data_IF_667066682046
#
_entry.id   IF_667066682046
#
_cell.length_a   1.000
_cell.length_b   1.000
_cell.length_c   1.000
_cell.angle_alpha   90.00
_cell.angle_beta   90.00
_cell.angle_gamma   90.00
#
_symmetry.space_group_name_H-M   'P 1'
#
loop_
_entity.id
_entity.type
_entity.pdbx_description
1 polymer ?
#
# COMPACT_ATOMS: atom_id res chain seq x y z
N UNK A 1 11.30 2.44 -13.87
CA UNK A 1 10.78 2.02 -12.61
C UNK A 1 9.29 1.85 -12.36
N UNK A 2 8.97 1.27 -11.58
CA UNK A 2 7.28 0.27 -11.81
C UNK A 2 6.71 2.08 -10.67
N UNK A 3 5.71 2.48 -10.95
CA UNK A 3 5.28 3.31 -10.06
C UNK A 3 4.43 2.64 -8.89
N UNK A 4 4.44 3.05 -7.77
CA UNK A 4 4.30 2.79 -6.42
C UNK A 4 3.13 3.74 -5.80
N UNK A 5 1.92 3.58 -5.39
CA UNK A 5 1.12 4.80 -4.57
C UNK A 5 1.35 4.25 -3.12
N UNK A 6 1.21 5.12 -2.14
CA UNK A 6 1.18 5.13 -0.81
C UNK A 6 0.14 6.18 -0.48
N UNK A 7 -0.96 5.94 0.14
CA UNK A 7 -2.18 6.90 0.75
C UNK A 7 -1.80 6.58 2.08
N UNK A 8 -1.68 7.90 2.67
CA UNK A 8 -1.40 7.81 4.13
C UNK A 8 0.06 7.68 4.30
N UNK A 9 0.66 8.78 4.57
CA UNK A 9 2.20 9.20 5.17
C UNK A 9 2.34 9.56 6.46
N UNK A 10 1.54 8.90 7.60
CA UNK A 10 1.81 8.77 8.61
C UNK A 10 3.17 7.35 8.75
N UNK A 11 3.47 7.29 10.58
CA UNK A 11 4.49 6.58 10.87
C UNK A 11 4.68 5.18 9.80
N UNK A 12 3.40 4.47 9.79
CA UNK A 12 3.46 3.26 8.74
C UNK A 12 4.07 3.75 7.57
N UNK A 13 3.16 4.56 7.28
CA UNK A 13 3.51 5.16 5.24
C UNK A 13 4.72 5.47 4.92
N UNK A 14 5.84 5.99 6.23
CA UNK A 14 6.85 6.67 6.35
C UNK A 14 7.84 5.26 6.04
N UNK A 15 7.72 4.37 6.93
CA UNK A 15 8.51 3.27 7.32
C UNK A 15 7.55 2.33 5.36
N UNK A 16 6.86 2.21 5.08
CA UNK A 16 6.95 1.58 3.33
C UNK A 16 7.29 2.21 2.71
N UNK A 17 8.18 3.73 3.05
CA UNK A 17 9.05 4.51 1.81
C UNK A 17 10.16 3.38 1.95
N UNK A 18 10.41 3.50 2.76
CA UNK A 18 12.24 2.88 3.94
C UNK A 18 12.24 1.69 2.87
N UNK A 19 11.33 0.48 3.01
CA UNK A 19 10.98 -0.71 2.53
C UNK A 19 10.66 -1.18 1.23
N UNK A 20 10.53 0.00 0.54
CA UNK A 20 10.25 -0.06 -1.17
C UNK A 20 11.33 0.09 -1.52
N UNK A 21 11.86 -0.83 -2.52
CA UNK A 21 13.27 -0.42 -2.61
C UNK A 21 13.23 0.98 -4.10
N UNK A 22 14.05 1.85 -3.89
CA UNK A 22 14.18 2.88 -5.21
C UNK A 22 14.59 2.66 -6.55
N UNK A 23 15.67 1.50 -6.61
CA UNK A 23 16.16 0.78 -7.37
C UNK A 23 14.65 0.14 -8.44
N UNK A 24 13.73 0.06 -7.76
CA UNK A 24 13.05 -0.84 -8.47
C UNK A 24 11.39 -0.16 -8.70
N UNK A 25 11.23 0.59 -7.47
CA UNK A 25 9.89 1.74 -7.61
C UNK A 25 10.05 3.15 -7.43
N UNK A 26 9.22 3.74 -8.23
CA UNK A 26 8.96 5.33 -8.52
C UNK A 26 8.03 5.65 -7.21
N UNK A 27 7.78 6.12 -6.23
CA UNK A 27 6.97 5.90 -5.44
C UNK A 27 6.47 7.37 -5.09
N UNK A 28 5.08 7.48 -5.08
CA UNK A 28 3.91 8.71 -4.97
C UNK A 28 3.53 8.56 -3.38
N UNK A 29 3.39 9.80 -3.04
CA UNK A 29 2.67 9.79 -1.88
C UNK A 29 1.51 10.66 -1.94
N UNK A 30 0.36 10.34 -1.21
CA UNK A 30 -0.61 10.98 -1.00
C UNK A 30 -0.87 10.94 0.38
N UNK A 31 -1.55 12.07 1.08
CA UNK A 31 -2.46 12.07 2.63
C UNK A 31 -3.30 12.81 2.36
N UNK A 32 -3.80 12.91 2.72
CA UNK A 32 -5.19 13.62 3.11
C UNK A 32 -5.16 14.81 3.99
N UNK A 33 -3.88 14.82 5.00
CA UNK A 33 -3.50 15.53 6.61
C UNK A 33 -2.58 16.48 5.48
N UNK A 34 -2.39 17.89 5.65
CA UNK A 34 -1.40 18.55 5.26
C UNK A 34 0.26 18.13 6.29
N UNK A 35 0.83 17.66 5.09
CA UNK A 35 2.69 16.83 5.79
C UNK A 35 3.52 18.05 5.80
N UNK A 36 4.20 18.35 6.39
CA UNK A 36 5.12 19.47 6.74
C UNK A 36 6.51 19.11 6.68
N UNK A 37 7.13 18.13 5.79
CA UNK A 37 8.10 17.63 5.41
C UNK A 37 8.32 17.91 4.25
N UNK A 38 9.58 19.22 4.06
CA UNK A 38 9.78 19.56 2.69
C UNK A 38 11.11 18.07 1.73
N UNK A 39 10.88 17.28 2.21
CA UNK A 39 12.14 16.40 1.91
C UNK A 39 11.46 15.37 0.86
N UNK A 40 9.73 15.41 1.11
CA UNK A 40 9.07 14.68 0.36
C UNK A 40 7.94 15.13 -0.73
N UNK A 41 8.09 15.17 -2.23
CA UNK A 41 6.97 15.35 -3.15
C UNK A 41 5.62 14.71 -2.56
N UNK A 42 4.46 15.46 -2.34
CA UNK A 42 3.31 14.88 -2.36
C UNK A 42 2.63 15.52 -3.70
N UNK A 43 1.67 13.84 -4.01
CA UNK A 43 1.21 14.12 -5.37
C UNK A 43 -0.66 13.98 -4.70
N UNK A 44 -1.33 14.41 -5.89
CA UNK A 44 -2.89 14.24 -5.70
C UNK A 44 -3.28 12.64 -6.02
N UNK A 45 -4.56 12.59 -5.11
CA UNK A 45 -4.85 10.80 -5.10
C UNK A 45 -4.87 10.07 -6.36
N UNK A 46 -5.66 11.28 -7.95
CA UNK A 46 -5.27 10.97 -8.81
C UNK A 46 -4.14 10.23 -9.54
N UNK A 47 -2.99 11.18 -9.57
CA UNK A 47 -1.67 11.18 -9.72
C UNK A 47 -1.61 9.45 -8.90
N UNK A 48 -1.29 9.00 -7.55
CA UNK A 48 -1.06 7.91 -6.78
C UNK A 48 -1.85 6.99 -7.76
N UNK A 49 -3.17 6.93 -7.77
CA UNK A 49 -4.10 6.03 -8.35
C UNK A 49 -3.74 5.52 -9.66
N UNK A 50 -3.16 6.22 -10.34
CA UNK A 50 -2.40 5.65 -11.84
C UNK A 50 -1.14 4.96 -11.32
N UNK A 51 -0.95 4.44 -9.79
CA UNK A 51 0.05 3.05 -9.48
C UNK A 51 0.18 2.07 -10.52
N UNK A 52 0.66 1.51 -10.35
CA UNK A 52 0.34 -0.71 -11.03
C UNK A 52 -0.13 -0.91 -9.00
N UNK A 53 0.24 -0.63 -8.37
CA UNK A 53 0.37 -0.91 -7.29
C UNK A 53 0.46 0.03 -6.17
N UNK A 54 -0.66 0.01 -5.16
CA UNK A 54 -1.44 1.62 -3.86
C UNK A 54 -1.51 0.68 -3.20
N UNK A 55 -0.57 0.98 -1.94
CA UNK A 55 -0.54 1.15 -0.43
C UNK A 55 -1.58 1.41 0.70
N UNK A 56 -2.83 1.40 1.04
CA UNK A 56 -3.22 2.04 1.96
C UNK A 56 -2.95 1.84 2.96
N UNK A 57 -2.10 2.86 3.87
CA UNK A 57 -1.40 3.22 4.65
C UNK A 57 -2.09 4.13 6.20
N UNK A 58 -3.86 3.85 5.85
CA UNK A 58 -3.90 4.61 7.42
C UNK A 58 -4.94 3.93 7.95
N UNK A 59 -5.04 4.58 9.26
CA UNK A 59 -5.75 4.00 10.32
C UNK A 59 -6.62 3.23 10.00
N UNK A 60 -7.21 2.11 10.40
CA UNK A 60 -8.18 1.62 10.38
C UNK A 60 -9.43 2.12 10.04
N UNK A 61 -9.98 2.80 11.25
CA UNK A 61 -11.33 3.65 11.44
C UNK A 61 -10.92 4.74 10.28
N UNK A 62 -10.41 5.10 9.15
CA UNK A 62 -10.61 5.95 7.91
C UNK A 62 -10.28 4.77 6.64
N UNK A 63 -10.41 3.56 7.14
CA UNK A 63 -9.74 2.67 5.75
C UNK A 63 -11.34 2.65 5.04
N UNK A 64 -12.51 2.60 5.50
CA UNK A 64 -13.69 2.28 4.84
C UNK A 64 -14.15 3.55 3.40
N UNK A 65 -13.48 4.70 4.43
CA UNK A 65 -13.83 6.27 3.23
C UNK A 65 -12.77 6.09 2.47
N UNK A 66 -11.38 6.17 2.73
CA UNK A 66 -10.71 6.05 1.78
C UNK A 66 -11.08 4.89 0.76
N UNK A 67 -11.44 3.51 0.36
CA UNK A 67 -11.61 2.30 0.02
C UNK A 67 -13.00 3.26 -0.89
N UNK A 68 -13.58 3.95 -0.32
CA UNK A 68 -15.12 4.58 -1.43
C UNK A 68 -14.37 5.12 -1.81
N UNK A 69 -13.85 6.46 -1.67
CA UNK A 69 -13.50 7.35 -2.44
C UNK A 69 -12.85 6.91 -3.51
N UNK A 70 -11.15 5.91 -3.31
CA UNK A 70 -10.88 5.13 -4.44
C UNK A 70 -11.67 4.49 -5.42
N UNK A 71 -13.07 3.78 -4.44
CA UNK A 71 -14.01 3.43 -5.92
C UNK A 71 -14.71 4.41 -6.62
N UNK A 72 -14.49 5.49 -6.42
CA UNK A 72 -15.17 6.77 -7.44
C UNK A 72 -14.54 6.91 -8.68
N UNK A 73 -13.06 6.59 -8.07
CA UNK A 73 -12.07 7.31 -9.43
C UNK A 73 -12.13 5.61 -10.71
N UNK A 74 -11.52 6.11 -11.85
CA UNK A 74 -11.00 4.95 -12.94
C UNK A 74 -10.35 4.46 -12.76
N UNK A 75 -9.61 3.19 -12.14
CA UNK A 75 -8.68 2.96 -11.75
C UNK A 75 -7.89 1.99 -12.93
N UNK A 76 -7.20 1.59 -13.33
CA UNK A 76 -6.64 0.77 -14.56
C UNK A 76 -4.93 -0.20 -14.13
N UNK A 77 -5.35 -1.10 -14.57
CA UNK A 77 -4.10 -1.95 -13.93
C UNK A 77 -3.41 -1.74 -12.97
N UNK A 78 -4.44 -1.43 -11.59
CA UNK A 78 -3.74 -1.27 -10.45
C UNK A 78 -4.21 -2.40 -9.71
N UNK A 79 -3.46 -2.95 -8.21
CA UNK A 79 -4.05 -3.17 -7.07
C UNK A 79 -3.74 -2.56 -5.72
N UNK A 80 -4.50 -2.72 -5.35
CA UNK A 80 -4.71 -2.28 -4.09
C UNK A 80 -4.30 -3.42 -2.84
N UNK A 81 -3.47 -2.86 -1.89
CA UNK A 81 -2.68 -3.50 -1.21
C UNK A 81 -3.01 -2.60 0.61
N UNK A 82 -3.81 -3.01 1.18
CA UNK A 82 -3.31 -2.94 2.71
C UNK A 82 -2.79 -3.49 3.52
N UNK A 83 -2.35 -2.35 4.13
CA UNK A 83 -1.33 -2.76 5.55
C UNK A 83 -1.84 -2.63 7.07
N UNK A 84 -2.95 -3.20 7.21
CA UNK A 84 -4.06 -3.24 8.48
C UNK A 84 -3.52 -4.29 8.87
N UNK A 85 -3.46 -3.99 10.32
CA UNK A 85 -2.88 -5.35 11.69
C UNK A 85 -4.21 -5.74 11.41
N UNK A 86 -5.67 -5.65 10.97
CA UNK A 86 -7.19 -7.17 10.96
C UNK A 86 -6.89 -7.32 9.67
N UNK A 87 -7.88 -8.47 9.12
CA UNK A 87 -7.02 -8.97 7.98
C UNK A 87 -8.89 -8.84 7.18
N UNK A 88 -9.56 -9.77 8.08
CA UNK A 88 -11.06 -9.63 8.02
C UNK A 88 -12.27 -8.03 7.19
N UNK A 89 -11.93 -7.28 8.42
CA UNK A 89 -12.37 -5.84 7.63
C UNK A 89 -11.93 -5.29 6.49
N UNK A 90 -10.70 -5.49 6.19
CA UNK A 90 -10.26 -4.77 5.35
C UNK A 90 -10.45 -5.16 4.03
N UNK A 91 -10.16 -6.67 4.24
CA UNK A 91 -10.87 -7.33 3.08
C UNK A 91 -12.43 -7.29 2.83
N UNK A 92 -12.92 -7.46 3.43
CA UNK A 92 -14.27 -7.34 3.55
C UNK A 92 -14.80 -5.94 2.44
N UNK A 93 -14.23 -4.90 3.18
CA UNK A 93 -14.26 -3.70 2.10
C UNK A 93 -13.94 -3.21 1.04
N UNK A 94 -12.59 -3.80 0.94
CA UNK A 94 -12.05 -3.62 -0.47
C UNK A 94 -12.88 -4.55 -1.54
N UNK A 95 -13.39 -5.69 -1.31
CA UNK A 95 -14.16 -6.65 -2.02
C UNK A 95 -15.29 -6.14 -2.29
N UNK A 96 -16.23 -4.98 -1.47
CA UNK A 96 -17.55 -4.41 -1.37
C UNK A 96 -17.71 -3.38 -2.29
N UNK A 97 -16.45 -2.63 -2.37
CA UNK A 97 -16.43 -1.21 -3.11
C UNK A 97 -15.57 -1.12 -4.06
N UNK A 98 -14.55 -1.83 -3.92
CA UNK A 98 -13.38 -2.29 -5.56
C UNK A 98 -14.26 -2.81 -6.46
N UNK A 99 -14.28 -2.39 -7.88
CA UNK A 99 -14.62 -2.84 -9.27
C UNK A 99 -13.91 -4.02 -9.20
N UNK A 100 -14.10 -4.95 -9.90
CA UNK A 100 -13.51 -6.24 -10.16
C UNK A 100 -12.65 -6.35 -10.64
N UNK A 101 -11.82 -5.48 -11.69
CA UNK A 101 -10.84 -5.00 -12.34
C UNK A 101 -9.97 -4.58 -11.65
N UNK A 102 -9.86 -4.81 -10.35
CA UNK A 102 -8.80 -4.06 -9.74
C UNK A 102 -8.90 -5.04 -8.53
N UNK A 103 -7.23 -5.25 -8.45
CA UNK A 103 -6.19 -5.95 -8.07
C UNK A 103 -6.47 -5.56 -6.37
N UNK A 104 -6.66 -7.43 -5.71
CA UNK A 104 -6.20 -7.00 -4.35
C UNK A 104 -5.63 -7.50 -3.60
N UNK A 105 -4.90 -7.66 -2.92
CA UNK A 105 -3.86 -8.34 -2.09
C UNK A 105 -3.72 -7.59 -0.43
N UNK A 106 -4.49 -8.43 0.47
CA UNK A 106 -4.43 -8.31 1.74
C UNK A 106 -3.17 -8.40 2.39
N UNK A 107 -2.33 -7.46 3.37
CA UNK A 107 -1.19 -7.90 3.84
C UNK A 107 -0.92 -7.52 5.53
N UNK A 108 -0.45 -7.74 6.01
CA UNK A 108 -0.03 -7.56 7.24
C UNK A 108 1.04 -7.56 7.79
N UNK A 109 1.94 -6.57 8.38
CA UNK A 109 3.85 -6.59 8.26
C UNK A 109 3.56 -6.68 9.51
N UNK A 110 3.85 -7.23 10.57
CA UNK A 110 4.22 -7.84 11.68
C UNK A 110 5.18 -6.69 12.41
N UNK A 111 5.47 -5.67 11.95
CA UNK A 111 6.14 -4.88 12.60
C UNK A 111 5.79 -3.85 12.28
N UNK A 112 6.28 -2.77 13.19
CA UNK A 112 5.54 -1.15 12.82
C UNK A 112 7.17 -0.12 12.91
N UNK A 113 7.05 1.00 13.05
CA UNK A 113 7.95 2.13 13.39
C UNK A 113 8.88 1.96 14.70
N UNK A 114 8.14 1.62 15.12
CA UNK A 114 8.67 1.39 17.09
C UNK A 114 9.49 -0.31 17.00
N UNK A 115 9.16 -1.06 16.39
CA UNK A 115 9.99 -2.19 16.00
C UNK A 115 10.49 -2.18 14.98
N UNK A 116 10.90 -1.67 14.27
CA UNK A 116 11.69 -1.67 12.60
C UNK A 116 13.12 -1.82 12.99
N UNK A 117 14.05 -2.88 12.29
CA UNK A 117 15.48 -2.60 12.61
C UNK A 117 15.77 -2.76 11.46
N UNK A 118 16.85 -2.31 10.92
CA UNK A 118 17.30 -2.62 9.80
C UNK A 118 18.15 -4.13 9.76
N UNK A 119 18.33 -4.38 10.83
CA UNK A 119 19.06 -5.55 10.96
C UNK A 119 18.78 -7.04 11.59
N UNK A 120 16.79 -6.85 11.19
CA UNK A 120 16.27 -8.21 11.77
C UNK A 120 15.49 -8.79 10.53
N UNK A 121 14.96 -10.01 10.82
CA UNK A 121 14.51 -10.49 10.11
C UNK A 121 12.91 -10.29 10.10
N UNK A 122 12.46 -9.33 9.54
CA UNK A 122 11.15 -8.97 9.10
C UNK A 122 10.29 -9.93 9.05
N UNK A 123 9.26 -9.92 9.33
CA UNK A 123 7.76 -10.92 8.87
C UNK A 123 6.61 -9.89 8.16
N UNK A 124 6.36 -10.25 7.21
CA UNK A 124 5.09 -9.97 6.62
C UNK A 124 3.97 -11.07 6.16
N UNK A 125 2.82 -10.84 6.17
CA UNK A 125 1.39 -11.93 6.05
C UNK A 125 1.07 -11.02 4.56
N UNK A 126 1.07 -11.88 3.48
CA UNK A 126 0.60 -11.44 2.24
C UNK A 126 -0.78 -12.64 1.77
N UNK A 127 -1.40 -12.08 1.43
CA UNK A 127 -2.47 -13.27 0.97
C UNK A 127 -3.04 -12.37 -1.01
N UNK A 128 -3.17 -13.22 -1.74
CA UNK A 128 -3.92 -12.97 -2.87
C UNK A 128 -5.52 -13.00 -2.97
N UNK A 129 -5.86 -11.97 -2.97
CA UNK A 129 -7.35 -11.89 -2.28
C UNK A 129 -8.02 -11.68 -3.64
N UNK A 130 -7.69 -11.32 -5.21
CA UNK A 130 -7.59 -10.79 -6.25
C UNK A 130 -6.63 -10.52 -7.43
N UNK A 131 -5.66 -11.49 -7.52
CA UNK A 131 -4.28 -10.73 -8.10
C UNK A 131 -4.73 -10.88 -10.01
N UNK A 132 -5.99 -10.52 -10.58
CA UNK A 132 -6.11 -10.61 -11.97
C UNK A 132 -4.48 -9.71 -12.69
N UNK A 133 -3.43 -9.57 -11.91
CA UNK A 133 -2.34 -8.55 -13.14
C UNK A 133 -0.87 -9.19 -12.50
N UNK A 134 -1.24 -10.47 -11.56
CA UNK A 134 0.11 -10.99 -11.36
C UNK A 134 0.74 -10.55 -10.48
N UNK A 135 0.11 -9.78 -9.20
CA UNK A 135 1.51 -8.25 -8.70
C UNK A 135 1.65 -9.41 -7.51
N UNK A 136 1.13 -10.43 -6.80
CA UNK A 136 1.11 -11.56 -5.83
C UNK A 136 2.85 -11.69 -5.46
N UNK A 137 3.08 -12.31 -6.60
CA UNK A 137 4.78 -12.93 -6.94
C UNK A 137 5.66 -11.53 -6.91
N UNK A 138 5.34 -10.60 -7.29
CA UNK A 138 5.99 -9.47 -7.70
C UNK A 138 6.59 -8.91 -6.15
N UNK A 139 5.53 -8.83 -5.36
CA UNK A 139 5.75 -7.83 -4.24
C UNK A 139 6.08 -9.60 -3.07
N UNK A 140 5.54 -10.49 -3.12
CA UNK A 140 6.27 -11.44 -2.49
C UNK A 140 8.23 -11.10 -2.79
N UNK A 141 8.51 -10.96 -3.56
CA UNK A 141 9.60 -11.25 -4.72
C UNK A 141 10.43 -9.53 -3.75
N UNK A 142 9.91 -9.36 -3.58
CA UNK A 142 10.55 -8.07 -3.12
C UNK A 142 10.88 -7.87 -1.60
N UNK A 143 9.99 -8.37 -1.12
CA UNK A 143 9.74 -8.66 0.77
C UNK A 143 10.90 -9.54 0.60
N UNK A 144 10.86 -10.45 0.60
CA UNK A 144 11.63 -11.68 0.56
C UNK A 144 13.39 -11.14 0.49
N UNK A 145 13.63 -10.20 -1.12
CA UNK A 145 14.51 -9.41 -1.32
C UNK A 145 15.43 -8.62 -0.17
N UNK A 146 14.46 -8.13 1.02
CA UNK A 146 14.81 -7.15 1.66
C UNK A 146 14.55 -8.10 3.24
N UNK A 147 14.75 -9.99 3.30
CA UNK A 147 14.80 -10.34 4.29
C UNK A 147 13.50 -9.64 5.03
N UNK A 148 12.24 -9.64 4.56
CA UNK A 148 10.71 -9.53 5.17
C UNK A 148 10.32 -10.80 5.14
#
# INVERSE_FOLDING_TARGET
>A
MKKVGIIGYGRFGKLLVDLLPDSKYEIKIYDSSDIFDDSIKLYSLDEVLQSLIVFIAVPISAFEDVVKEISQHNLYNTTIVDVCSVKVYPVEIMEKYLQKHIGIIASHPHFGPDSYSPFKELKITIYPIRDIYNRFDELKQVFESQSI
#
